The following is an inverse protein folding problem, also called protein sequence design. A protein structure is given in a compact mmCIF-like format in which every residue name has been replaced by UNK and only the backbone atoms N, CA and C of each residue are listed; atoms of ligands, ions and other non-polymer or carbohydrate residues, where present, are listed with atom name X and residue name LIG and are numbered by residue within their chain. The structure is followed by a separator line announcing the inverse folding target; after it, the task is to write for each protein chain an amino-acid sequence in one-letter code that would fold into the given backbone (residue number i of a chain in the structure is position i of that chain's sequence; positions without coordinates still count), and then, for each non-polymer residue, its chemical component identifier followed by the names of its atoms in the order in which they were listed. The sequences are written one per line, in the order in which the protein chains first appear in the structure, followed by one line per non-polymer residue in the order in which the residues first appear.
data_IF_839963290942
#
_entry.id   IF_839963290942
#
_cell.length_a   1.000
_cell.length_b   1.000
_cell.length_c   1.000
_cell.angle_alpha   90.00
_cell.angle_beta   90.00
_cell.angle_gamma   90.00
#
_symmetry.space_group_name_H-M   'P 1'
#
loop_
_entity.id
_entity.type
_entity.pdbx_description
1 polymer ?
#
# COMPACT_ATOMS: atom_id res chain seq x y z
N UNK A 1 47.11 47.61 -9.37
CA UNK A 1 46.28 46.52 -8.72
C UNK A 1 44.86 46.82 -8.90
N UNK A 2 43.76 47.71 -8.87
CA UNK A 2 42.61 47.66 -9.39
C UNK A 2 41.83 46.16 -10.62
N UNK A 3 42.88 46.41 -11.08
CA UNK A 3 42.78 45.63 -12.79
C UNK A 3 43.08 44.36 -12.63
N UNK A 4 44.18 44.15 -12.24
CA UNK A 4 44.30 42.78 -11.51
C UNK A 4 43.21 41.95 -10.52
N UNK A 5 42.98 42.62 -9.98
CA UNK A 5 41.36 42.15 -9.10
C UNK A 5 40.47 41.86 -10.19
N UNK A 6 40.40 42.90 -10.90
CA UNK A 6 39.23 42.51 -12.20
C UNK A 6 38.97 41.29 -12.85
N UNK A 7 40.44 41.57 -13.30
CA UNK A 7 40.63 39.97 -14.16
C UNK A 7 40.69 38.78 -13.14
N UNK A 8 41.06 38.43 -12.08
CA UNK A 8 40.70 37.97 -10.84
C UNK A 8 39.42 37.38 -10.71
N UNK A 9 38.27 38.57 -10.66
CA UNK A 9 36.90 38.10 -10.71
C UNK A 9 36.40 38.01 -12.32
N UNK A 10 36.89 37.75 -13.14
CA UNK A 10 36.26 37.58 -14.11
C UNK A 10 36.82 35.58 -14.45
N UNK A 11 37.83 35.39 -13.44
CA UNK A 11 38.50 33.89 -14.01
C UNK A 11 38.18 33.21 -12.44
N UNK A 12 37.45 33.48 -11.48
CA UNK A 12 36.37 33.10 -10.70
C UNK A 12 35.62 32.93 -10.24
N UNK A 13 34.36 32.30 -10.37
CA UNK A 13 33.19 31.91 -10.41
C UNK A 13 32.49 31.92 -9.29
N UNK A 14 33.21 32.12 -8.26
CA UNK A 14 33.01 32.47 -6.59
C UNK A 14 33.66 32.84 -6.02
N UNK A 15 33.71 34.70 -5.28
CA UNK A 15 35.16 34.19 -4.42
C UNK A 15 34.40 33.68 -3.04
N UNK A 16 35.42 33.20 -2.19
CA UNK A 16 34.66 32.97 -0.49
C UNK A 16 35.24 33.55 0.07
N UNK A 17 34.80 34.66 0.44
CA UNK A 17 35.46 35.44 1.65
C UNK A 17 34.99 35.14 2.95
N UNK A 18 36.12 34.81 3.95
CA UNK A 18 36.50 34.67 5.03
C UNK A 18 35.37 35.30 6.15
N UNK A 19 35.74 34.88 7.05
CA UNK A 19 34.97 35.75 8.48
C UNK A 19 35.82 37.11 8.34
N UNK A 20 37.24 36.18 8.64
CA UNK A 20 38.03 37.36 9.10
C UNK A 20 37.84 38.37 8.30
N UNK A 21 37.74 38.47 6.86
CA UNK A 21 37.17 39.70 5.67
C UNK A 21 36.01 40.20 5.73
N UNK A 22 35.34 39.68 6.21
CA UNK A 22 33.82 40.16 6.86
C UNK A 22 34.11 41.33 7.99
N UNK A 23 34.66 40.38 8.59
CA UNK A 23 35.04 41.81 9.78
C UNK A 23 35.75 43.03 9.55
N UNK A 24 36.65 42.91 8.77
CA UNK A 24 37.76 43.79 8.41
C UNK A 24 37.03 44.96 7.88
N UNK A 25 35.85 44.66 6.97
CA UNK A 25 35.11 45.74 5.97
C UNK A 25 34.19 45.71 6.97
N UNK A 26 33.22 45.30 7.75
CA UNK A 26 32.40 46.46 8.99
C UNK A 26 33.27 46.59 10.06
N UNK A 27 34.25 46.64 10.34
CA UNK A 27 35.29 47.62 11.29
C UNK A 27 35.46 48.53 9.99
N UNK A 28 35.68 48.58 8.96
CA UNK A 28 36.52 49.65 7.99
C UNK A 28 35.17 50.67 7.85
N UNK A 29 33.70 49.90 7.80
CA UNK A 29 33.00 50.92 7.56
C UNK A 29 32.39 52.01 8.88
N UNK A 30 33.03 51.61 9.46
CA UNK A 30 33.03 52.60 11.27
C UNK A 30 33.95 53.46 11.19
N UNK A 31 34.62 53.33 10.41
CA UNK A 31 35.90 54.08 10.91
C UNK A 31 36.74 55.09 9.81
N UNK A 32 36.43 54.49 8.48
CA UNK A 32 36.55 55.66 7.23
C UNK A 32 35.78 55.75 6.44
N UNK A 33 35.43 57.12 6.50
CA UNK A 33 34.12 57.38 5.18
C UNK A 33 33.99 56.84 3.80
N UNK A 34 35.46 56.43 3.33
CA UNK A 34 35.39 56.51 2.14
C UNK A 34 35.30 54.96 1.48
N UNK A 35 35.37 54.48 2.32
CA UNK A 35 35.24 52.70 2.31
C UNK A 35 34.24 52.46 1.00
N UNK A 36 33.29 52.89 1.05
CA UNK A 36 32.55 52.42 -0.56
C UNK A 36 33.45 52.62 -1.55
N UNK A 37 34.42 53.04 -1.67
CA UNK A 37 34.95 53.60 -3.06
C UNK A 37 36.02 52.90 -3.07
N UNK A 38 36.61 52.04 -2.23
CA UNK A 38 37.68 50.94 -2.01
C UNK A 38 36.68 49.29 -2.39
N UNK A 39 35.62 49.23 -2.20
CA UNK A 39 35.23 48.01 -2.66
C UNK A 39 35.46 47.70 -4.14
N UNK A 40 35.59 46.21 -4.25
CA UNK A 40 35.58 45.72 -6.02
C UNK A 40 34.99 44.21 -5.66
N UNK A 41 35.20 43.60 -4.77
CA UNK A 41 34.96 42.47 -4.56
C UNK A 41 33.20 42.58 -4.57
N UNK A 42 32.92 43.30 -3.51
CA UNK A 42 31.27 42.78 -2.98
C UNK A 42 30.82 44.50 -2.94
N UNK A 43 29.11 44.54 -3.05
CA UNK A 43 28.92 45.48 -2.95
C UNK A 43 28.24 46.18 -1.47
N UNK A 44 28.55 47.33 -1.67
CA UNK A 44 28.51 48.45 -0.29
C UNK A 44 27.27 47.71 0.77
N UNK A 45 25.94 47.25 -0.01
CA UNK A 45 24.58 46.92 0.38
C UNK A 45 25.18 45.37 1.89
N UNK A 46 25.95 44.78 0.70
CA UNK A 46 25.89 43.35 1.50
C UNK A 46 27.47 43.69 3.19
N UNK A 47 28.09 44.59 2.44
CA UNK A 47 28.90 44.60 4.29
C UNK A 47 27.67 45.59 5.19
N UNK A 48 27.05 46.27 4.53
CA UNK A 48 25.77 46.79 5.33
C UNK A 48 24.77 45.56 6.11
N UNK A 49 24.52 44.60 5.14
CA UNK A 49 23.90 43.82 5.42
C UNK A 49 24.45 42.17 6.58
N UNK A 50 25.88 42.34 6.58
CA UNK A 50 26.68 41.77 7.52
C UNK A 50 26.53 42.22 8.85
N UNK A 51 27.10 44.03 9.13
CA UNK A 51 26.58 44.77 9.97
C UNK A 51 25.56 44.45 11.20
N UNK A 52 24.54 44.58 9.82
CA UNK A 52 22.91 44.32 10.95
C UNK A 52 22.69 43.09 11.53
N UNK A 53 23.27 42.33 10.57
CA UNK A 53 23.17 40.58 10.93
C UNK A 53 23.69 40.70 12.63
N UNK A 54 25.10 40.94 12.10
CA UNK A 54 25.85 41.11 13.36
C UNK A 54 25.13 41.68 14.80
N UNK A 55 24.92 42.79 14.54
CA UNK A 55 24.29 43.46 15.77
C UNK A 55 22.86 42.81 16.11
N UNK A 56 22.08 42.36 15.36
CA UNK A 56 20.64 41.65 15.52
C UNK A 56 21.33 40.67 16.38
N UNK A 57 22.29 39.73 15.72
CA UNK A 57 23.12 38.54 16.93
C UNK A 57 23.35 39.06 18.76
N UNK A 58 24.36 39.99 18.07
CA UNK A 58 24.86 41.02 19.71
C UNK A 58 24.07 41.22 20.46
N UNK A 59 22.60 41.83 19.77
CA UNK A 59 21.73 41.90 20.93
C UNK A 59 20.39 41.23 21.23
N UNK A 60 20.37 40.29 20.10
CA UNK A 60 19.85 38.80 20.78
C UNK A 60 20.26 37.76 21.72
N UNK A 61 21.51 37.95 22.02
CA UNK A 61 22.54 37.01 22.58
C UNK A 61 22.24 38.10 24.08
N UNK A 62 22.34 39.34 24.40
CA UNK A 62 22.19 40.09 25.37
C UNK A 62 21.23 40.09 25.88
N UNK A 63 19.86 40.34 25.32
CA UNK A 63 18.62 40.31 25.74
C UNK A 63 18.02 39.03 26.27
N UNK A 64 18.83 37.73 26.44
CA UNK A 64 18.18 36.54 27.06
C UNK A 64 17.11 36.13 26.44
N UNK A 65 16.12 36.91 25.34
CA UNK A 65 15.07 36.24 24.85
C UNK A 65 15.00 34.73 24.44
N UNK A 66 14.32 33.80 24.55
CA UNK A 66 14.64 33.01 23.89
C UNK A 66 14.06 32.44 22.83
N UNK A 67 14.15 31.80 21.72
CA UNK A 67 13.61 32.21 20.43
C UNK A 67 12.23 31.94 20.25
N UNK A 68 11.60 32.98 19.69
CA UNK A 68 10.22 33.48 19.88
C UNK A 68 9.12 32.21 19.20
N UNK A 69 8.45 31.59 19.31
CA UNK A 69 8.21 30.27 18.73
C UNK A 69 8.09 28.87 19.61
N UNK A 70 7.20 28.08 19.32
CA UNK A 70 7.08 26.84 19.64
C UNK A 70 8.78 26.03 19.82
N UNK A 71 8.56 25.57 21.25
CA UNK A 71 9.79 24.10 21.10
C UNK A 71 10.13 23.83 19.76
N UNK A 72 11.15 23.20 19.55
CA UNK A 72 11.51 22.79 18.43
C UNK A 72 10.98 21.21 19.22
N UNK A 73 10.55 20.21 18.40
CA UNK A 73 10.46 18.31 19.02
C UNK A 73 11.69 18.06 19.02
N UNK A 74 11.71 16.90 20.53
CA UNK A 74 13.31 16.31 20.22
C UNK A 74 13.70 15.91 19.50
N UNK A 75 15.40 15.73 19.28
CA UNK A 75 16.02 15.02 17.92
C UNK A 75 15.53 13.53 18.02
N UNK A 76 15.59 12.91 18.93
CA UNK A 76 15.29 11.71 20.00
C UNK A 76 13.90 11.37 19.03
N UNK A 77 12.95 11.61 19.30
CA UNK A 77 11.74 11.76 18.80
C UNK A 77 11.57 11.83 17.04
N UNK A 78 12.21 13.00 16.62
CA UNK A 78 12.49 13.32 15.35
C UNK A 78 13.03 11.95 14.59
N UNK A 79 14.19 11.58 14.99
CA UNK A 79 14.82 10.14 14.46
C UNK A 79 13.98 8.80 15.01
N UNK A 80 13.12 8.19 15.82
CA UNK A 80 12.60 7.53 15.96
C UNK A 80 11.21 7.59 15.16
N UNK A 81 10.33 8.59 14.51
CA UNK A 81 9.60 8.87 13.33
C UNK A 81 10.16 8.23 12.25
N UNK A 82 11.53 8.82 12.11
CA UNK A 82 12.40 8.64 10.63
C UNK A 82 12.70 7.20 10.34
N UNK A 83 12.85 5.95 11.97
CA UNK A 83 13.20 5.11 11.79
C UNK A 83 12.39 4.55 11.58
N UNK A 84 10.71 4.56 12.06
CA UNK A 84 9.71 4.09 11.86
C UNK A 84 8.74 4.09 10.88
N UNK A 85 9.45 4.92 9.74
CA UNK A 85 8.86 5.73 8.31
C UNK A 85 10.02 5.02 7.45
N UNK A 86 10.97 4.20 7.69
CA UNK A 86 12.04 3.80 6.85
C UNK A 86 11.57 2.13 6.68
N UNK A 87 11.60 1.66 8.35
CA UNK A 87 11.31 0.14 8.40
C UNK A 87 9.84 -0.25 8.03
N UNK A 88 8.82 0.68 7.96
CA UNK A 88 7.54 0.86 7.24
C UNK A 88 6.88 1.70 6.59
N UNK A 89 7.58 1.16 5.50
CA UNK A 89 7.28 2.77 3.95
C UNK A 89 5.96 2.69 3.45
N UNK A 90 4.75 2.00 3.88
CA UNK A 90 3.51 2.04 4.32
C UNK A 90 2.55 2.60 4.85
N UNK A 91 3.38 3.29 6.32
CA UNK A 91 2.90 3.11 7.48
C UNK A 91 2.74 5.08 7.01
N UNK A 92 1.23 5.67 7.35
CA UNK A 92 1.13 6.91 7.44
C UNK A 92 1.42 7.41 8.45
N UNK A 93 1.38 9.01 8.72
CA UNK A 93 1.12 9.86 9.81
C UNK A 93 0.25 9.13 11.05
N UNK A 94 -0.88 8.94 10.80
CA UNK A 94 -2.31 8.25 11.65
C UNK A 94 -0.99 7.31 12.62
N UNK A 95 -0.99 6.00 11.39
CA UNK A 95 -0.35 4.91 12.42
C UNK A 95 0.51 4.97 13.21
N UNK A 96 2.09 5.67 12.74
CA UNK A 96 3.41 6.12 13.25
C UNK A 96 2.81 6.87 14.61
N UNK A 97 1.83 7.90 14.62
CA UNK A 97 0.87 8.57 15.72
C UNK A 97 0.67 7.79 16.86
N UNK A 98 -0.16 6.63 16.22
CA UNK A 98 -0.56 5.54 17.17
C UNK A 98 0.43 4.80 17.80
N UNK A 99 1.85 4.47 17.10
CA UNK A 99 2.79 3.54 17.64
C UNK A 99 3.28 4.75 18.97
N UNK A 100 3.65 5.51 18.80
CA UNK A 100 4.21 6.29 19.71
C UNK A 100 3.41 7.14 20.68
N UNK A 101 2.00 6.79 20.50
CA UNK A 101 0.93 7.50 22.21
C UNK A 101 1.41 5.48 22.77
N UNK A 102 1.55 4.42 22.00
CA UNK A 102 1.61 3.21 22.66
C UNK A 102 3.17 3.33 23.40
N UNK A 103 4.26 3.98 23.00
CA UNK A 103 5.46 4.32 23.78
C UNK A 103 5.22 5.46 24.34
N UNK A 104 4.09 6.02 25.24
CA UNK A 104 3.89 7.20 25.94
C UNK A 104 4.72 8.37 25.35
N UNK A 105 4.72 8.61 24.19
CA UNK A 105 5.48 9.86 23.73
C UNK A 105 3.58 10.36 23.32
N UNK A 106 3.56 11.49 23.51
CA UNK A 106 2.73 12.12 23.29
C UNK A 106 3.19 13.73 22.46
N UNK A 107 2.89 12.96 21.13
CA UNK A 107 2.98 14.31 20.26
C UNK A 107 1.88 14.48 18.97
N UNK A 108 1.45 15.60 18.70
CA UNK A 108 0.30 15.98 17.74
C UNK A 108 0.77 14.85 16.47
N UNK A 109 -0.57 14.41 15.92
CA UNK A 109 -0.15 13.73 14.14
C UNK A 109 -0.16 14.56 13.64
N UNK A 110 -0.55 16.01 13.69
CA UNK A 110 0.13 16.80 12.48
C UNK A 110 1.61 17.24 12.35
N UNK A 111 2.81 17.25 13.49
CA UNK A 111 3.80 16.85 13.60
C UNK A 111 4.24 15.76 13.47
N UNK A 112 3.89 14.34 13.54
CA UNK A 112 4.03 13.43 12.70
C UNK A 112 4.45 13.68 11.46
N UNK A 113 3.58 14.29 10.86
CA UNK A 113 2.88 13.99 9.22
C UNK A 113 4.03 15.43 8.79
N UNK A 114 4.47 16.55 9.23
CA UNK A 114 6.03 17.67 9.10
C UNK A 114 7.18 16.47 9.24
N UNK A 115 7.38 15.43 9.93
CA UNK A 115 8.41 14.81 10.22
C UNK A 115 8.83 13.78 9.23
N UNK A 116 7.70 13.18 8.48
CA UNK A 116 7.57 12.04 7.31
C UNK A 116 8.54 12.84 6.44
N UNK A 117 9.23 11.82 5.90
CA UNK A 117 9.98 12.47 4.67
C UNK A 117 9.35 12.58 3.12
N UNK A 118 8.73 13.48 2.35
CA UNK A 118 7.77 13.88 1.33
C UNK A 118 8.09 13.38 0.58
N UNK A 119 7.03 12.29 0.02
CA UNK A 119 7.32 11.15 -1.15
C UNK A 119 7.27 12.30 -2.61
N UNK A 120 8.50 12.00 -3.36
CA UNK A 120 8.82 12.59 -4.56
C UNK A 120 7.64 12.35 -5.87
N UNK A 121 7.00 11.71 -5.57
CA UNK A 121 5.92 11.27 -6.46
C UNK A 121 4.34 11.89 -6.29
N UNK A 122 3.35 12.55 -6.58
CA UNK A 122 2.23 12.91 -6.27
C UNK A 122 1.47 11.24 -5.53
N UNK A 123 0.81 11.45 -4.79
CA UNK A 123 -0.12 10.35 -4.56
C UNK A 123 -1.09 9.58 -5.22
N UNK A 124 -0.61 8.86 -6.10
CA UNK A 124 -1.50 8.19 -6.68
C UNK A 124 -2.42 7.93 -5.72
N UNK A 125 -3.78 7.62 -6.67
CA UNK A 125 -5.02 6.96 -6.46
C UNK A 125 -5.08 6.14 -4.96
N UNK A 126 -5.65 6.19 -4.01
CA UNK A 126 -5.74 5.70 -2.75
C UNK A 126 -6.13 3.98 -3.46
N UNK A 127 -5.65 2.75 -2.60
CA UNK A 127 -5.76 1.95 -2.89
C UNK A 127 -7.40 1.71 -2.87
N UNK A 128 -7.93 2.31 -1.80
CA UNK A 128 -8.90 2.05 -1.66
C UNK A 128 -10.23 2.55 -2.39
N UNK A 129 -9.73 3.88 -2.79
CA UNK A 129 -10.32 4.58 -4.06
C UNK A 129 -10.21 3.40 -5.84
N UNK A 130 -8.79 3.56 -6.02
CA UNK A 130 -8.87 2.19 -6.54
C UNK A 130 -9.74 1.11 -6.74
N UNK A 131 -9.66 -0.09 -6.09
CA UNK A 131 -11.07 -0.75 -5.99
C UNK A 131 -12.29 -0.19 -5.61
N UNK A 132 -12.42 0.54 -5.08
CA UNK A 132 -13.99 1.43 -5.34
C UNK A 132 -14.60 1.40 -6.94
N UNK A 133 -13.78 2.22 -7.39
CA UNK A 133 -13.69 2.79 -8.99
C UNK A 133 -13.39 1.53 -9.86
N UNK A 134 -13.05 0.10 -9.57
CA UNK A 134 -12.84 -1.13 -10.68
C UNK A 134 -13.26 -1.79 -9.99
N UNK A 135 -14.09 -1.92 -8.88
CA UNK A 135 -14.93 -3.11 -8.52
C UNK A 135 -15.86 -4.38 -9.27
N UNK A 136 -15.98 -3.65 -10.84
CA UNK A 136 -16.61 -4.38 -11.41
C UNK A 136 -15.98 -5.23 -12.51
N UNK A 137 -15.08 -4.49 -12.71
CA UNK A 137 -14.08 -5.00 -13.76
C UNK A 137 -12.69 -5.46 -13.21
N UNK A 138 -12.61 -5.94 -11.84
CA UNK A 138 -11.55 -6.29 -11.40
C UNK A 138 -11.57 -7.85 -10.93
N UNK A 139 -10.94 -8.45 -11.46
CA UNK A 139 -10.17 -10.05 -10.74
C UNK A 139 -8.95 -10.05 -9.53
N UNK A 140 -9.39 -11.01 -8.80
CA UNK A 140 -8.08 -11.02 -8.03
C UNK A 140 -7.90 -13.02 -8.27
N UNK A 141 -6.56 -13.33 -8.63
CA UNK A 141 -5.58 -14.82 -8.03
C UNK A 141 -5.27 -14.44 -6.85
N UNK A 142 -5.15 -15.91 -6.39
CA UNK A 142 -4.37 -16.30 -5.43
C UNK A 142 -4.13 -18.07 -4.80
N UNK A 143 -3.33 -18.18 -4.70
CA UNK A 143 -3.43 -20.03 -3.88
C UNK A 143 -2.96 -19.70 -2.47
N UNK A 144 -3.73 -21.20 -2.26
CA UNK A 144 -3.60 -21.53 -0.77
C UNK A 144 -2.86 -23.08 -0.73
N UNK A 145 -2.43 -23.60 0.01
CA UNK A 145 -2.53 -24.72 0.00
C UNK A 145 -3.12 -25.70 0.96
N UNK A 146 -3.05 -26.82 0.89
CA UNK A 146 -3.96 -28.17 1.29
C UNK A 146 -3.46 -29.03 1.60
N UNK A 147 -2.71 -29.59 2.73
CA UNK A 147 -2.15 -30.74 3.28
C UNK A 147 -3.03 -32.43 2.80
N UNK A 148 -2.50 -33.04 2.30
CA UNK A 148 -3.04 -34.44 2.06
C UNK A 148 -2.76 -35.35 2.83
N UNK A 149 -3.99 -36.51 3.36
CA UNK A 149 -3.03 -37.36 3.91
C UNK A 149 -2.11 -38.49 3.34
N UNK A 150 -1.83 -38.33 2.50
CA UNK A 150 -0.24 -39.13 1.80
C UNK A 150 0.46 -38.29 1.69
N UNK A 151 0.60 -37.23 2.95
CA UNK A 151 1.67 -36.03 2.71
C UNK A 151 1.96 -35.09 2.36
N UNK A 152 1.38 -35.10 0.94
CA UNK A 152 1.61 -33.88 -0.05
C UNK A 152 1.29 -33.09 0.02
N UNK A 153 1.24 -32.08 -0.31
CA UNK A 153 1.02 -30.18 -0.53
C UNK A 153 0.15 -30.64 -1.34
N UNK A 154 -1.57 -29.69 -2.00
CA UNK A 154 -1.93 -29.37 -2.56
C UNK A 154 -1.82 -28.21 -2.78
N UNK A 155 -1.52 -27.12 -3.98
CA UNK A 155 -1.52 -26.29 -4.45
C UNK A 155 -3.72 -25.89 -4.72
N UNK A 156 -3.75 -25.05 -4.29
CA UNK A 156 -5.15 -24.69 -5.09
C UNK A 156 -5.20 -23.21 -5.52
N UNK A 157 -5.40 -23.03 -6.87
CA UNK A 157 -5.55 -22.02 -7.40
C UNK A 157 -7.16 -21.50 -7.40
N UNK A 158 -7.21 -19.95 -7.22
CA UNK A 158 -8.54 -19.32 -7.45
C UNK A 158 -8.43 -17.77 -8.03
N UNK A 159 -10.15 -17.83 -8.62
CA UNK A 159 -9.72 -17.01 -9.38
C UNK A 159 -11.17 -16.34 -9.17
N UNK A 160 -11.55 -15.01 -8.22
CA UNK A 160 -11.91 -14.55 -7.74
C UNK A 160 -12.92 -13.20 -8.47
N UNK A 161 -14.07 -12.70 -9.20
CA UNK A 161 -14.24 -11.59 -9.66
C UNK A 161 -14.63 -10.53 -8.04
N UNK A 162 -14.07 -9.24 -8.05
CA UNK A 162 -14.42 -8.47 -6.91
C UNK A 162 -15.97 -7.86 -6.79
N UNK A 163 -16.73 -7.97 -8.31
CA UNK A 163 -18.37 -7.95 -8.04
C UNK A 163 -18.43 -8.92 -7.73
N UNK A 164 -19.65 -8.84 -6.30
CA UNK A 164 -20.35 -9.86 -5.70
C UNK A 164 -19.22 -11.02 -5.26
N UNK A 165 -18.25 -11.10 -5.33
CA UNK A 165 -17.30 -11.65 -4.53
C UNK A 165 -17.27 -13.22 -4.87
N UNK A 166 -17.63 -13.53 -6.37
CA UNK A 166 -17.98 -14.60 -6.83
C UNK A 166 -16.60 -15.19 -7.34
N UNK A 167 -16.39 -16.74 -7.20
CA UNK A 167 -15.44 -17.58 -7.53
C UNK A 167 -15.75 -17.75 -9.24
N UNK A 168 -14.94 -17.37 -9.92
CA UNK A 168 -14.91 -17.38 -11.74
C UNK A 168 -14.33 -18.84 -11.85
N UNK A 169 -13.38 -19.13 -11.67
CA UNK A 169 -12.52 -20.65 -11.58
C UNK A 169 -11.85 -20.62 -10.48
N UNK A 170 -11.52 -22.44 -9.96
CA UNK A 170 -10.89 -22.69 -9.08
C UNK A 170 -10.26 -23.88 -9.81
N UNK A 171 -9.18 -24.36 -9.50
CA UNK A 171 -8.34 -25.65 -9.72
C UNK A 171 -7.32 -25.85 -8.98
N UNK A 172 -6.88 -27.12 -8.89
CA UNK A 172 -5.91 -28.63 -7.71
C UNK A 172 -5.08 -28.41 -8.63
N UNK A 173 -3.47 -29.06 -7.98
CA UNK A 173 -2.48 -29.04 -8.58
C UNK A 173 -1.48 -29.67 -7.51
N UNK A 174 -0.76 -30.64 -7.51
CA UNK A 174 0.38 -30.78 -6.78
C UNK A 174 1.88 -29.66 -7.02
N UNK A 175 1.72 -29.46 -8.41
CA UNK A 175 3.25 -28.76 -8.78
C UNK A 175 2.44 -27.40 -9.51
N UNK A 176 2.42 -26.33 -9.30
CA UNK A 176 2.08 -25.31 -9.58
C UNK A 176 3.14 -24.55 -10.71
N UNK A 177 2.97 -24.51 -12.36
CA UNK A 177 4.19 -24.75 -12.84
C UNK A 177 3.35 -23.08 -13.06
N UNK A 178 4.47 -22.11 -14.04
CA UNK A 178 3.71 -21.17 -14.40
C UNK A 178 3.49 -21.51 -16.15
N UNK A 179 3.44 -22.33 -16.53
CA UNK A 179 2.54 -22.50 -17.67
C UNK A 179 1.20 -23.29 -17.17
N UNK A 180 1.37 -24.24 -16.37
CA UNK A 180 0.03 -24.38 -15.59
C UNK A 180 -1.37 -23.70 -15.26
N UNK A 181 -0.18 -22.15 -14.49
CA UNK A 181 -1.04 -21.06 -13.94
C UNK A 181 -1.74 -19.97 -15.02
N UNK A 182 -0.83 -20.06 -16.19
CA UNK A 182 -1.39 -19.35 -17.52
C UNK A 182 -2.13 -20.29 -17.88
N UNK A 183 -2.66 -21.84 -18.09
CA UNK A 183 -3.42 -22.23 -18.77
C UNK A 183 -4.95 -21.93 -18.05
N UNK A 184 -4.55 -21.96 -16.33
CA UNK A 184 -5.97 -21.50 -15.76
C UNK A 184 -6.74 -20.32 -15.46
N UNK A 185 -5.54 -19.23 -16.34
CA UNK A 185 -6.36 -17.91 -16.73
C UNK A 185 -7.03 -17.96 -17.87
N UNK A 186 -6.45 -18.94 -19.06
CA UNK A 186 -7.31 -19.10 -20.04
C UNK A 186 -8.56 -19.81 -20.10
N UNK A 187 -8.87 -20.65 -19.05
CA UNK A 187 -9.88 -21.50 -18.60
C UNK A 187 -10.94 -20.63 -17.89
N UNK A 188 -9.96 -19.51 -17.00
CA UNK A 188 -11.25 -18.95 -16.36
C UNK A 188 -11.81 -18.18 -17.23
N UNK A 189 -11.08 -17.28 -18.70
CA UNK A 189 -12.05 -15.84 -18.93
C UNK A 189 -12.03 -16.55 -20.52
N UNK A 190 -12.82 -17.36 -20.96
CA UNK A 190 -13.39 -18.13 -22.18
C UNK A 190 -14.04 -16.66 -22.97
N UNK A 191 -13.93 -16.72 -24.57
CA UNK A 191 -14.45 -15.94 -24.99
C UNK A 191 -14.56 -14.43 -24.94
N UNK A 192 -13.54 -13.64 -24.69
CA UNK A 192 -13.69 -12.35 -24.76
C UNK A 192 -14.18 -11.78 -22.90
N UNK A 193 -14.24 -12.72 -21.90
CA UNK A 193 -14.94 -12.57 -20.97
C UNK A 193 -13.35 -11.81 -19.97
N UNK A 194 -12.73 -11.61 -20.60
CA UNK A 194 -11.34 -10.74 -19.60
C UNK A 194 -11.89 -9.98 -18.77
N UNK A 195 -11.34 -9.83 -17.79
CA UNK A 195 -11.79 -8.44 -17.10
C UNK A 195 -10.70 -7.39 -17.22
N UNK A 196 -10.66 -6.06 -16.94
CA UNK A 196 -9.58 -5.24 -17.45
C UNK A 196 -8.69 -5.11 -16.39
N UNK A 197 -8.77 -5.75 -15.07
CA UNK A 197 -7.53 -5.65 -14.21
C UNK A 197 -7.39 -6.79 -13.43
N UNK A 198 -6.32 -7.44 -13.19
CA UNK A 198 -5.92 -8.97 -12.64
C UNK A 198 -5.13 -8.02 -11.36
N UNK A 199 -5.91 -8.50 -9.92
CA UNK A 199 -4.86 -8.43 -9.11
C UNK A 199 -4.06 -9.71 -8.43
N UNK A 200 -3.03 -9.73 -8.28
CA UNK A 200 -1.98 -10.77 -7.70
C UNK A 200 -0.99 -10.36 -6.56
N UNK A 201 -0.17 -11.34 -6.23
CA UNK A 201 0.59 -11.16 -5.63
C UNK A 201 1.75 -11.01 -6.35
N UNK A 202 3.24 -11.34 -5.69
CA UNK A 202 4.38 -11.25 -6.78
C UNK A 202 5.02 -12.47 -6.55
N UNK A 203 4.19 -13.55 -6.47
CA UNK A 203 4.90 -14.94 -6.19
C UNK A 203 5.32 -15.46 -7.72
N UNK A 204 6.75 -16.25 -7.64
CA UNK A 204 7.54 -16.72 -8.95
C UNK A 204 6.72 -17.43 -9.58
N UNK A 205 5.41 -18.07 -9.59
CA UNK A 205 4.48 -18.96 -9.99
C UNK A 205 3.94 -18.12 -11.70
N UNK A 206 3.64 -16.48 -11.20
CA UNK A 206 3.56 -15.86 -12.19
C UNK A 206 4.38 -15.37 -13.13
N UNK A 207 5.10 -16.17 -13.47
CA UNK A 207 6.49 -16.18 -14.61
C UNK A 207 6.44 -15.21 -15.87
N UNK A 208 7.27 -14.97 -16.63
CA UNK A 208 6.75 -14.63 -17.65
C UNK A 208 5.95 -14.40 -18.64
N UNK A 209 5.74 -15.88 -19.06
CA UNK A 209 4.31 -16.23 -19.74
C UNK A 209 3.34 -16.14 -19.08
N UNK A 210 3.08 -16.11 -18.14
CA UNK A 210 1.33 -15.66 -17.51
C UNK A 210 1.75 -14.20 -17.64
N UNK A 211 2.27 -13.29 -17.81
CA UNK A 211 2.24 -11.81 -18.02
C UNK A 211 1.69 -11.59 -19.71
N UNK A 212 2.96 -12.39 -20.11
CA UNK A 212 2.85 -11.78 -21.57
C UNK A 212 1.11 -12.49 -22.31
N UNK A 213 0.58 -13.41 -21.15
CA UNK A 213 -0.48 -13.96 -21.27
C UNK A 213 -1.80 -13.31 -21.02
N UNK A 214 -1.91 -12.22 -19.90
CA UNK A 214 -2.65 -11.20 -19.80
C UNK A 214 -2.33 -9.91 -20.48
N UNK A 215 -1.42 -9.66 -20.48
CA UNK A 215 -1.25 -8.93 -21.57
C UNK A 215 -1.55 -8.80 -23.37
N UNK A 216 -1.70 -10.15 -23.72
CA UNK A 216 -2.16 -10.60 -24.45
C UNK A 216 -3.87 -10.65 -25.20
N UNK A 217 -4.32 -10.87 -23.92
CA UNK A 217 -5.65 -10.81 -22.95
C UNK A 217 -6.14 -9.74 -22.72
N UNK A 218 -5.86 -8.44 -23.07
CA UNK A 218 -5.63 -6.49 -22.81
C UNK A 218 -6.03 -6.78 -20.69
N UNK A 219 -5.53 -7.93 -20.56
CA UNK A 219 -5.41 -7.51 -18.89
C UNK A 219 -4.80 -6.83 -18.51
N UNK A 220 -4.59 -5.46 -17.76
CA UNK A 220 -4.39 -4.97 -16.91
C UNK A 220 -3.61 -4.96 -15.69
N UNK A 221 -2.64 -5.87 -14.97
CA UNK A 221 -2.18 -6.36 -14.69
C UNK A 221 -1.71 -5.38 -12.86
N UNK A 222 -2.48 -5.75 -11.50
CA UNK A 222 -2.22 -5.22 -10.67
C UNK A 222 -1.25 -5.55 -9.33
N UNK A 223 -0.38 -5.16 -9.20
CA UNK A 223 0.33 -6.15 -8.08
C UNK A 223 0.45 -5.69 -6.96
N UNK A 224 0.13 -6.38 -5.65
CA UNK A 224 0.12 -6.41 -4.55
C UNK A 224 1.71 -5.83 -4.26
N UNK A 225 1.71 -5.15 -2.73
CA UNK A 225 2.82 -4.53 -2.31
C UNK A 225 3.38 -5.59 -1.73
N UNK A 226 5.14 -5.70 -1.58
CA UNK A 226 5.55 -6.87 -0.76
C UNK A 226 5.11 -6.77 0.39
N UNK A 227 4.82 -7.98 0.71
CA UNK A 227 4.47 -8.67 2.21
C UNK A 227 3.01 -8.15 2.56
N UNK A 228 2.32 -7.79 1.86
CA UNK A 228 0.65 -7.10 1.98
C UNK A 228 -0.17 -7.79 1.65
N UNK A 229 -0.64 -8.65 2.74
CA UNK A 229 -2.15 -9.83 2.53
C UNK A 229 -3.29 -8.61 1.98
N UNK A 230 -3.45 -7.67 2.87
CA UNK A 230 -4.33 -6.68 3.33
C UNK A 230 -4.70 -6.51 2.08
N UNK A 231 -4.06 -6.37 1.36
CA UNK A 231 -4.64 -5.29 -0.63
C UNK A 231 -5.30 -6.75 -1.46
N UNK A 232 -5.58 -7.90 -1.13
CA UNK A 232 -6.02 -8.99 -1.71
C UNK A 232 -7.07 -8.96 -0.56
N UNK A 233 -7.71 -8.75 -0.05
CA UNK A 233 -8.25 -8.33 1.02
C UNK A 233 -9.87 -9.70 0.82
N UNK A 234 -10.10 -9.64 -0.22
CA UNK A 234 -11.49 -10.57 -0.80
C UNK A 234 -11.26 -12.03 -0.79
N UNK A 235 -9.74 -12.57 -1.19
CA UNK A 235 -9.25 -13.35 -1.68
C UNK A 235 -8.59 -14.05 -0.67
N UNK A 236 -8.08 -13.58 0.72
CA UNK A 236 -8.19 -13.75 1.65
C UNK A 236 -9.18 -14.58 2.36
N UNK A 237 -10.27 -13.21 2.37
CA UNK A 237 -11.76 -13.55 3.43
C UNK A 237 -12.25 -15.23 2.40
N UNK A 238 -12.25 -15.47 1.85
CA UNK A 238 -12.85 -16.57 0.66
C UNK A 238 -11.74 -17.63 1.00
N UNK A 239 -10.90 -17.46 1.47
CA UNK A 239 -9.85 -18.51 1.78
C UNK A 239 -9.77 -19.11 2.91
N UNK A 240 -10.33 -17.81 3.93
CA UNK A 240 -10.28 -18.25 5.15
C UNK A 240 -11.89 -19.17 5.63
N UNK A 241 -12.84 -18.82 4.46
CA UNK A 241 -14.13 -19.18 4.70
C UNK A 241 -14.07 -20.59 4.24
N UNK A 242 -13.85 -21.03 2.79
CA UNK A 242 -13.16 -22.41 2.82
C UNK A 242 -12.59 -23.48 3.81
N UNK A 243 -11.39 -22.67 4.23
CA UNK A 243 -11.27 -23.58 5.58
C UNK A 243 -11.56 -23.26 6.64
N UNK A 244 -12.64 -22.77 7.27
CA UNK A 244 -13.17 -22.82 8.50
C UNK A 244 -14.44 -23.55 8.02
N UNK A 245 -14.80 -23.44 6.76
CA UNK A 245 -16.33 -23.89 6.84
C UNK A 245 -15.85 -25.79 5.91
N UNK A 246 -14.98 -25.61 5.13
CA UNK A 246 -14.92 -27.06 4.54
C UNK A 246 -13.44 -27.84 5.19
N UNK A 247 -12.86 -27.24 4.98
CA UNK A 247 -11.46 -27.94 4.65
C UNK A 247 -11.09 -27.83 5.90
N UNK A 248 -10.98 -27.41 7.54
CA UNK A 248 -11.35 -28.06 8.53
C UNK A 248 -11.78 -28.99 9.06
N UNK A 249 -12.86 -29.62 8.46
CA UNK A 249 -13.84 -30.82 8.90
C UNK A 249 -13.85 -31.90 7.85
N UNK A 250 -12.74 -31.64 7.05
CA UNK A 250 -12.58 -33.06 5.91
C UNK A 250 -11.09 -33.45 6.27
N UNK A 251 -10.78 -34.65 5.36
CA UNK A 251 -9.35 -35.45 5.77
C UNK A 251 -9.43 -35.41 3.93
N UNK A 252 -8.14 -34.16 3.47
CA UNK A 252 -8.12 -34.60 2.21
C UNK A 252 -7.39 -35.78 1.31
N UNK A 253 -8.12 -36.66 0.39
CA UNK A 253 -7.00 -37.88 -0.02
C UNK A 253 -6.08 -37.58 -1.30
N UNK A 254 -6.14 -36.75 -2.05
CA UNK A 254 -5.74 -36.56 -2.75
C UNK A 254 -6.20 -35.41 -3.71
N UNK A 255 -5.88 -34.91 -5.24
CA UNK A 255 -6.00 -33.58 -5.72
C UNK A 255 -7.50 -33.76 -5.89
N UNK A 256 -7.73 -35.04 -6.45
CA UNK A 256 -9.37 -35.25 -7.46
C UNK A 256 -10.34 -34.78 -6.33
N UNK A 257 -10.13 -35.86 -4.75
CA UNK A 257 -10.72 -35.47 -3.99
C UNK A 257 -11.22 -34.21 -3.42
N UNK A 258 -10.00 -33.54 -3.38
CA UNK A 258 -9.95 -32.09 -2.80
C UNK A 258 -10.78 -31.05 -4.15
N UNK A 259 -10.84 -31.39 -5.50
CA UNK A 259 -11.10 -30.52 -6.82
C UNK A 259 -12.83 -30.91 -6.38
N UNK A 260 -13.28 -32.70 -6.15
CA UNK A 260 -14.72 -32.71 -6.17
C UNK A 260 -15.90 -31.72 -4.72
N UNK A 261 -14.58 -31.88 -3.51
CA UNK A 261 -15.08 -31.24 -2.38
C UNK A 261 -15.31 -29.75 -2.57
N UNK A 262 -14.64 -29.25 -3.27
CA UNK A 262 -14.01 -27.35 -3.79
C UNK A 262 -15.78 -27.13 -4.38
N UNK A 263 -15.33 -28.43 -5.46
CA UNK A 263 -16.34 -27.54 -6.48
C UNK A 263 -18.19 -27.84 -5.81
N UNK A 264 -18.45 -28.87 -4.52
CA UNK A 264 -19.51 -28.89 -4.07
C UNK A 264 -19.54 -27.65 -2.93
N UNK A 265 -18.62 -27.36 -2.41
CA UNK A 265 -18.50 -26.25 -1.46
C UNK A 265 -18.48 -24.63 -2.15
N UNK A 266 -18.12 -24.88 -3.68
CA UNK A 266 -18.00 -23.38 -4.26
C UNK A 266 -20.05 -23.45 -5.11
N UNK A 267 -20.34 -24.53 -4.97
CA UNK A 267 -21.98 -24.56 -5.40
C UNK A 267 -22.81 -24.27 -4.12
N UNK A 268 -22.49 -24.54 -3.56
CA UNK A 268 -23.19 -24.23 -2.39
C UNK A 268 -23.37 -22.57 -1.40
N UNK A 269 -21.62 -22.22 -1.41
CA UNK A 269 -21.18 -20.95 -1.22
C UNK A 269 -21.59 -19.91 -2.25
N UNK A 270 -21.79 -20.26 -3.98
CA UNK A 270 -23.13 -19.53 -4.44
C UNK A 270 -24.27 -19.88 -4.65
N UNK A 271 -24.68 -20.74 -4.45
CA UNK A 271 -25.94 -21.02 -4.60
C UNK A 271 -27.07 -20.99 -3.45
N UNK A 272 -26.22 -21.13 -2.52
CA UNK A 272 -27.25 -21.33 -1.24
C UNK A 272 -26.65 -20.40 0.82
N UNK A 273 -25.72 -20.09 0.38
CA UNK A 273 -24.95 -19.63 1.35
C UNK A 273 -24.76 -18.39 1.61
N UNK A 274 -25.77 -17.46 2.65
CA UNK A 274 -26.12 -16.27 2.88
C UNK A 274 -24.68 -15.49 3.22
N UNK A 275 -24.33 -14.49 2.38
CA UNK A 275 -23.54 -13.42 2.56
C UNK A 275 -23.74 -12.04 3.22
N UNK A 276 -23.62 -11.53 4.17
CA UNK A 276 -23.61 -10.20 4.86
C UNK A 276 -23.23 -9.33 4.17
N UNK A 277 -22.67 -8.97 3.33
CA UNK A 277 -22.35 -8.30 2.51
C UNK A 277 -23.13 -8.18 1.23
N UNK A 278 -23.90 -9.03 1.02
CA UNK A 278 -24.84 -9.26 0.09
C UNK A 278 -26.45 -9.45 0.43
N UNK A 279 -26.64 -8.29 1.81
CA UNK A 279 -27.73 -8.09 2.78
C UNK A 279 -28.22 -9.16 3.08
N UNK A 280 -27.47 -10.36 3.35
CA UNK A 280 -27.91 -11.74 3.52
C UNK A 280 -28.70 -12.37 2.75
N UNK A 281 -28.36 -12.31 0.88
CA UNK A 281 -28.17 -12.81 0.18
C UNK A 281 -27.08 -13.79 -0.21
N UNK A 282 -27.57 -15.04 -0.96
CA UNK A 282 -26.47 -15.96 -1.95
C UNK A 282 -26.09 -14.75 -3.35
N UNK A 283 -24.61 -15.25 -3.38
CA UNK A 283 -24.44 -14.80 -4.47
C UNK A 283 -25.24 -14.95 -5.95
N UNK A 284 -25.88 -15.81 -6.32
CA UNK A 284 -27.24 -16.41 -7.69
C UNK A 284 -28.21 -15.46 -6.94
N UNK A 285 -28.33 -15.12 -6.04
CA UNK A 285 -29.83 -14.56 -5.34
C UNK A 285 -30.31 -15.85 -5.12
N UNK A 286 -31.36 -16.25 -3.49
CA UNK A 286 -32.08 -16.55 -3.96
C UNK A 286 -33.69 -16.12 -2.93
N UNK A 287 -34.66 -16.76 -4.33
CA UNK A 287 -35.88 -16.28 -3.82
C UNK A 287 -36.58 -16.18 -2.25
N UNK A 288 -37.23 -15.23 -1.78
CA UNK A 288 -38.19 -15.87 -0.83
C UNK A 288 -38.85 -16.80 -0.70
N UNK A 289 -39.08 -17.63 -0.05
CA UNK A 289 -39.98 -18.44 -0.02
C UNK A 289 -40.86 -18.22 1.20
N UNK A 290 -42.10 -18.09 0.60
CA UNK A 290 -43.52 -17.84 1.71
C UNK A 290 -44.29 -18.90 1.58
N UNK A 291 -44.71 -18.77 3.07
CA UNK A 291 -45.27 -19.67 4.14
C UNK A 291 -46.42 -20.67 2.92
N UNK A 292 -46.48 -19.96 2.01
CA UNK A 292 -48.45 -20.94 1.20
C UNK A 292 -46.98 -21.94 0.95
N UNK A 293 -45.94 -22.05 0.00
CA UNK A 293 -45.25 -22.95 -0.31
C UNK A 293 -45.08 -24.43 0.68
N UNK A 294 -45.40 -24.22 1.21
CA UNK A 294 -45.29 -25.50 2.60
C UNK A 294 -44.60 -25.71 3.39
N UNK A 295 -44.10 -27.07 4.12
CA UNK A 295 -43.22 -27.38 4.97
C UNK A 295 -41.86 -26.67 4.65
N UNK A 296 -41.02 -26.26 5.73
CA UNK A 296 -39.50 -26.33 5.52
C UNK A 296 -39.03 -27.43 5.66
N UNK A 297 -38.02 -27.75 4.57
CA UNK A 297 -37.34 -29.20 4.73
C UNK A 297 -35.66 -28.61 4.82
N UNK A 298 -35.09 -29.67 5.18
CA UNK A 298 -33.75 -29.56 5.41
C UNK A 298 -33.04 -30.21 3.95
N UNK A 299 -32.15 -29.89 3.19
CA UNK A 299 -31.31 -30.39 2.10
C UNK A 299 -29.83 -30.14 2.24
N UNK A 300 -28.99 -31.39 2.30
CA UNK A 300 -27.80 -31.46 2.84
C UNK A 300 -26.70 -30.90 1.31
N UNK A 301 -26.31 -30.29 1.82
CA UNK A 301 -24.79 -29.86 1.28
C UNK A 301 -23.34 -29.78 1.45
N UNK A 302 -22.74 -30.11 0.62
CA UNK A 302 -21.16 -30.48 0.71
C UNK A 302 -20.62 -31.57 1.70
N UNK A 303 -21.76 -32.82 1.03
CA UNK A 303 -21.79 -33.90 1.98
C UNK A 303 -22.40 -34.19 3.18
N UNK A 304 -23.32 -32.93 3.32
CA UNK A 304 -23.60 -33.15 5.10
C UNK A 304 -23.16 -31.69 6.25
N UNK A 305 -21.99 -31.57 5.35
CA UNK A 305 -21.05 -30.64 6.08
C UNK A 305 -22.37 -29.38 6.61
N UNK A 306 -22.87 -29.08 5.75
CA UNK A 306 -23.57 -28.22 5.20
C UNK A 306 -25.21 -28.42 5.26
N UNK A 307 -25.97 -27.37 5.18
CA UNK A 307 -27.47 -27.81 5.15
C UNK A 307 -28.45 -25.97 4.12
N UNK A 308 -29.23 -25.82 3.26
CA UNK A 308 -29.76 -25.25 2.94
C UNK A 308 -31.60 -25.69 3.39
N UNK A 309 -32.00 -24.70 3.53
CA UNK A 309 -33.53 -24.57 3.77
C UNK A 309 -34.14 -24.25 2.79
N UNK A 310 -35.15 -25.10 2.44
CA UNK A 310 -36.28 -24.47 1.37
C UNK A 310 -37.77 -24.89 1.53
N UNK A 311 -38.63 -24.43 1.33
CA UNK A 311 -40.05 -24.60 1.26
C UNK A 311 -40.82 -25.72 0.25
N UNK A 312 -41.30 -26.84 0.71
CA UNK A 312 -41.82 -27.79 -0.32
C UNK A 312 -43.39 -28.27 0.34
N UNK A 313 -44.16 -27.70 -1.02
CA UNK A 313 -45.78 -28.40 -0.86
C UNK A 313 -45.26 -29.51 -0.17
N UNK A 314 -46.73 -30.36 0.42
CA UNK A 314 -46.79 -31.86 1.35
C UNK A 314 -47.10 -32.54 -0.19
#
# INVERSE_FOLDING_TARGET
MRQQLAVYKRTTKRLRLRRSDRLLWVWLSRVWPAWKQALVIVAPATVLSWQRRRFRRHWAALSGRPPAGRPPVDAAIKALVRSMAAANPLWGAPRIHGELLKLGIDVAERTVSRLLPKRRSPPSQTWRTFLTNHVRDLVSVDFFTVPAACLRVLFVFVVLAHDRRRVLHFNVTEHPTAAWTTQQIVDAFPDDSAPSYLLRDRDSVYGHVFRQRLKGMGVGEVLTAPHSPWQNPFAERLIGSIRRECLNHIVVLGEQHLRRTLARYFAYYHGARTHLALDKDAHHGRPIEQPEFGRVIQIREVGGLHHRYIRRAA
#
